data_IF_573586411202
#
_entry.id   IF_573586411202
#
_cell.length_a   1.000
_cell.length_b   1.000
_cell.length_c   1.000
_cell.angle_alpha   90.00
_cell.angle_beta   90.00
_cell.angle_gamma   90.00
#
_symmetry.space_group_name_H-M   'P 1'
#
loop_
_entity.id
_entity.type
_entity.pdbx_description
1 polymer ?
#
# COMPACT_ATOMS: atom_id res chain seq x y z
N UNK A 1 16.95 -9.62 0.63
CA UNK A 1 16.13 -8.73 0.48
C UNK A 1 16.67 -7.55 -0.50
N UNK A 2 17.64 -7.19 -0.86
CA UNK A 2 18.21 -6.03 -2.12
C UNK A 2 17.81 -6.96 -3.46
N UNK A 3 18.31 -8.62 -3.65
CA UNK A 3 18.01 -8.65 -5.10
C UNK A 3 16.39 -8.79 -5.04
N UNK A 4 15.28 -9.25 -4.14
CA UNK A 4 14.28 -8.92 -4.40
C UNK A 4 13.62 -7.37 -4.80
N UNK A 5 14.21 -6.37 -4.51
CA UNK A 5 14.02 -5.17 -4.50
C UNK A 5 14.37 -4.29 -5.50
N UNK A 6 15.80 -5.18 -5.74
CA UNK A 6 15.76 -3.79 -7.17
C UNK A 6 16.19 -4.38 -8.71
N UNK A 7 15.49 -5.86 -8.15
CA UNK A 7 16.12 -6.77 -9.96
C UNK A 7 14.37 -7.38 -10.33
N UNK A 8 14.32 -7.22 -11.47
CA UNK A 8 12.97 -7.55 -11.93
C UNK A 8 12.33 -8.81 -12.12
N UNK A 9 11.87 -9.90 -12.01
CA UNK A 9 11.46 -11.17 -12.36
C UNK A 9 10.60 -11.26 -12.77
N UNK A 10 10.48 -12.48 -14.38
CA UNK A 10 9.40 -12.32 -15.10
C UNK A 10 8.87 -13.50 -14.96
N UNK A 11 7.81 -14.12 -14.88
CA UNK A 11 7.73 -15.52 -15.44
C UNK A 11 6.58 -15.73 -16.87
N UNK A 12 7.24 -16.80 -17.16
CA UNK A 12 6.31 -17.26 -18.65
C UNK A 12 4.93 -17.47 -18.60
N UNK A 13 3.62 -17.02 -19.34
CA UNK A 13 2.64 -17.83 -19.17
C UNK A 13 2.73 -18.41 -20.34
N UNK A 14 1.11 -19.40 -20.35
CA UNK A 14 1.20 -20.61 -21.56
C UNK A 14 0.87 -19.92 -22.78
N UNK A 15 0.51 -18.67 -23.05
CA UNK A 15 0.62 -17.97 -24.47
C UNK A 15 2.11 -17.09 -24.08
N UNK A 16 2.23 -17.28 -24.33
CA UNK A 16 3.94 -16.58 -24.74
C UNK A 16 4.07 -15.08 -23.78
N UNK A 17 3.29 -14.97 -23.05
CA UNK A 17 3.40 -13.83 -22.19
C UNK A 17 3.81 -13.61 -21.38
N UNK A 18 4.38 -12.75 -20.63
CA UNK A 18 5.80 -12.44 -19.90
C UNK A 18 4.63 -11.87 -18.17
N UNK A 19 4.61 -12.43 -17.66
CA UNK A 19 4.25 -11.70 -15.93
C UNK A 19 5.30 -11.17 -15.62
N UNK A 20 5.42 -9.54 -15.05
CA UNK A 20 6.47 -9.03 -14.02
C UNK A 20 6.00 -9.50 -12.95
N UNK A 21 6.28 -10.18 -12.23
CA UNK A 21 6.15 -10.98 -10.18
C UNK A 21 6.85 -9.42 -9.66
N UNK A 22 8.14 -9.29 -9.94
CA UNK A 22 8.84 -8.46 -8.64
C UNK A 22 9.40 -7.62 -9.80
N UNK A 23 10.04 -6.50 -9.05
CA UNK A 23 11.17 -5.20 -9.41
C UNK A 23 9.99 -4.13 -9.59
N UNK A 24 11.31 -2.96 -10.53
CA UNK A 24 10.28 -1.90 -10.73
C UNK A 24 9.62 -2.16 -12.02
N UNK A 25 8.86 -1.68 -12.14
CA UNK A 25 7.29 -1.66 -13.50
C UNK A 25 7.98 -1.19 -14.57
N UNK A 26 7.93 -2.13 -15.68
CA UNK A 26 8.85 -1.92 -17.18
C UNK A 26 8.87 -0.29 -17.61
N UNK A 27 7.06 0.48 -17.55
CA UNK A 27 7.23 1.25 -17.48
C UNK A 27 8.14 2.20 -16.95
N UNK A 28 8.58 2.33 -16.24
CA UNK A 28 9.35 2.98 -15.17
C UNK A 28 10.69 2.71 -15.40
N UNK A 29 11.27 1.50 -16.21
CA UNK A 29 12.64 1.51 -16.44
C UNK A 29 12.83 2.12 -17.46
N UNK A 30 13.69 3.35 -17.21
CA UNK A 30 14.29 4.34 -18.07
C UNK A 30 15.26 3.73 -18.57
N UNK A 31 15.11 3.05 -19.81
CA UNK A 31 16.53 2.09 -20.83
C UNK A 31 17.18 3.20 -20.90
N UNK A 32 18.34 3.16 -20.08
CA UNK A 32 19.61 4.47 -20.41
C UNK A 32 20.24 3.82 -21.67
N UNK A 33 19.59 4.38 -22.50
CA UNK A 33 20.45 3.88 -24.25
C UNK A 33 19.28 3.61 -25.03
N UNK A 34 17.98 3.90 -24.94
CA UNK A 34 17.00 4.41 -26.25
C UNK A 34 16.23 5.24 -25.82
N UNK A 35 16.04 6.18 -26.79
CA UNK A 35 15.29 7.27 -26.87
C UNK A 35 14.35 7.17 -26.50
N UNK A 36 13.37 6.58 -25.70
CA UNK A 36 12.05 6.83 -25.39
C UNK A 36 11.77 7.88 -24.92
N UNK A 37 11.43 8.61 -26.54
CA UNK A 37 10.77 10.15 -25.34
C UNK A 37 9.54 9.88 -25.22
N UNK A 38 9.23 10.54 -23.91
CA UNK A 38 7.14 10.53 -24.45
C UNK A 38 7.35 11.47 -24.99
N UNK A 39 6.52 10.42 -26.49
CA UNK A 39 6.19 10.80 -27.34
C UNK A 39 5.85 12.20 -27.39
N UNK A 40 6.83 13.26 -27.76
CA UNK A 40 6.57 14.50 -28.14
C UNK A 40 5.29 15.12 -29.13
N UNK A 41 3.80 14.96 -28.87
CA UNK A 41 2.89 15.51 -29.91
C UNK A 41 4.08 16.39 -30.90
N UNK A 42 3.74 15.88 -32.50
CA UNK A 42 4.67 15.83 -33.63
C UNK A 42 4.03 17.70 -33.64
N UNK A 43 5.31 18.98 -33.09
CA UNK A 43 4.74 20.11 -33.25
C UNK A 43 5.12 20.50 -34.89
N UNK A 44 3.76 20.88 -35.94
CA UNK A 44 4.10 21.11 -37.42
C UNK A 44 3.61 22.42 -36.85
N UNK A 45 4.69 23.47 -36.89
CA UNK A 45 4.10 25.32 -36.95
C UNK A 45 2.83 25.48 -37.21
N UNK A 46 2.71 26.26 -36.27
CA UNK A 46 1.56 27.45 -36.83
C UNK A 46 0.51 27.05 -37.37
N UNK A 47 -0.99 26.52 -36.52
CA UNK A 47 -2.12 27.40 -36.23
C UNK A 47 -2.88 26.75 -35.09
N UNK A 48 -2.94 27.61 -34.72
CA UNK A 48 -4.23 27.78 -33.29
C UNK A 48 -5.13 26.51 -33.75
N UNK A 49 -5.13 25.07 -32.71
CA UNK A 49 -5.94 24.43 -32.01
C UNK A 49 -5.60 23.61 -31.19
N UNK A 50 -6.01 23.72 -29.81
CA UNK A 50 -5.96 22.87 -28.71
C UNK A 50 -6.22 21.85 -28.86
N UNK A 51 -5.67 20.53 -28.58
CA UNK A 51 -6.65 19.39 -27.82
C UNK A 51 -6.61 19.18 -26.12
N UNK A 52 -7.80 18.67 -26.07
CA UNK A 52 -8.46 18.57 -24.67
C UNK A 52 -8.18 17.33 -23.95
N UNK A 53 -6.95 17.61 -23.17
CA UNK A 53 -6.79 16.21 -21.94
C UNK A 53 -6.99 16.81 -20.91
N UNK A 54 -8.06 15.85 -20.65
CA UNK A 54 -9.16 15.82 -19.03
C UNK A 54 -8.15 16.62 -17.93
N UNK A 55 -9.07 16.94 -16.89
CA UNK A 55 -8.90 17.85 -16.40
C UNK A 55 -7.54 17.83 -15.50
N UNK A 56 -6.97 17.97 -15.56
CA UNK A 56 -5.27 18.61 -14.40
C UNK A 56 -5.77 19.83 -14.02
N UNK A 57 -6.72 19.36 -12.89
CA UNK A 57 -7.18 20.17 -12.21
C UNK A 57 -5.53 20.68 -11.04
N UNK A 58 -4.96 22.16 -11.19
CA UNK A 58 -3.99 22.39 -10.96
C UNK A 58 -4.52 23.36 -9.87
N UNK A 59 -4.03 22.42 -8.36
CA UNK A 59 -4.37 22.88 -7.12
C UNK A 59 -2.77 23.67 -6.54
N UNK A 60 -2.48 24.87 -6.33
CA UNK A 60 -1.28 25.39 -5.81
C UNK A 60 0.61 24.85 -6.51
N UNK A 61 0.52 24.89 -8.24
CA UNK A 61 1.28 24.60 -8.51
C UNK A 61 2.47 23.44 -8.40
N UNK A 62 1.66 22.35 -7.87
CA UNK A 62 2.44 21.13 -8.08
C UNK A 62 1.47 20.19 -8.69
N UNK A 63 1.82 19.88 -10.18
CA UNK A 63 0.90 18.62 -10.91
C UNK A 63 0.73 18.19 -9.66
N UNK A 64 -0.46 17.55 -10.01
CA UNK A 64 -0.69 16.43 -9.51
C UNK A 64 -0.78 14.93 -10.53
N UNK A 65 0.02 13.88 -9.55
CA UNK A 65 -0.14 12.41 -10.33
C UNK A 65 -1.16 11.89 -10.63
N UNK A 66 -0.94 11.61 -12.26
CA UNK A 66 -2.26 10.46 -12.58
C UNK A 66 -2.44 9.14 -11.59
N UNK A 67 -3.42 8.66 -12.02
CA UNK A 67 -3.46 7.21 -11.32
C UNK A 67 -2.74 6.01 -11.31
N UNK A 68 -2.10 6.35 -12.88
CA UNK A 68 -1.26 5.20 -13.77
C UNK A 68 0.23 5.70 -13.85
N UNK A 69 0.30 6.92 -12.94
CA UNK A 69 1.80 6.96 -12.03
C UNK A 69 1.89 6.70 -10.53
N UNK A 70 0.66 6.16 -10.06
CA UNK A 70 1.11 6.15 -8.25
C UNK A 70 1.20 4.30 -8.61
N UNK A 71 2.82 3.97 -7.77
CA UNK A 71 3.29 2.53 -8.04
C UNK A 71 2.75 2.04 -6.25
N UNK A 72 1.65 0.72 -6.41
CA UNK A 72 1.81 0.07 -5.08
C UNK A 72 2.98 -0.53 -4.69
N UNK A 73 3.28 -0.07 -3.82
CA UNK A 73 4.64 -0.54 -3.04
C UNK A 73 4.67 -2.09 -2.52
N UNK A 74 4.84 -2.68 -3.57
CA UNK A 74 4.60 -4.72 -3.20
C UNK A 74 5.46 -5.00 -2.81
N UNK A 75 6.73 -4.09 -2.33
CA UNK A 75 7.91 -4.71 -1.39
C UNK A 75 7.28 -5.06 0.16
N UNK A 76 6.55 -3.69 0.83
CA UNK A 76 5.44 -4.02 1.52
C UNK A 76 4.64 -5.27 1.63
N UNK A 77 3.96 -5.62 0.86
CA UNK A 77 3.15 -6.99 0.91
C UNK A 77 3.89 -8.12 0.97
N UNK A 78 5.04 -8.18 -0.09
CA UNK A 78 4.92 -9.42 0.00
C UNK A 78 6.64 -9.73 0.52
N UNK A 79 7.18 -8.80 1.27
CA UNK A 79 8.44 -8.78 2.14
C UNK A 79 8.10 -8.26 3.49
N UNK A 80 6.89 -7.91 3.98
CA UNK A 80 6.53 -7.05 5.51
C UNK A 80 7.20 -8.24 6.22
N UNK A 81 8.00 -7.71 7.48
CA UNK A 81 7.92 -8.43 8.63
C UNK A 81 6.78 -8.63 9.44
N UNK A 82 5.82 -9.87 9.95
CA UNK A 82 4.84 -10.17 10.37
C UNK A 82 4.93 -9.66 11.94
N UNK A 83 3.66 -8.48 12.69
CA UNK A 83 3.78 -7.84 13.67
C UNK A 83 3.79 -9.03 14.38
N UNK A 84 4.66 -9.14 15.57
CA UNK A 84 4.91 -10.19 16.93
C UNK A 84 4.14 -9.40 18.14
N UNK A 85 3.38 -10.19 18.67
CA UNK A 85 3.10 -9.63 20.17
C UNK A 85 4.05 -9.78 21.32
N UNK A 86 4.47 -9.00 22.37
CA UNK A 86 5.02 -9.19 23.64
C UNK A 86 5.63 -10.62 23.64
N UNK A 87 4.84 -11.60 23.85
CA UNK A 87 4.80 -13.12 23.69
C UNK A 87 5.73 -13.52 22.86
N UNK A 88 6.03 -12.77 21.66
CA UNK A 88 6.53 -13.58 20.90
C UNK A 88 5.49 -14.20 19.43
N UNK A 89 4.55 -14.18 19.75
CA UNK A 89 3.68 -15.03 18.74
C UNK A 89 3.52 -13.83 17.65
N UNK A 90 3.27 -14.39 16.63
CA UNK A 90 2.53 -13.51 15.27
C UNK A 90 1.21 -13.22 15.66
N UNK A 91 1.00 -12.10 15.47
CA UNK A 91 -0.36 -11.52 15.32
C UNK A 91 -0.83 -11.30 14.15
N UNK A 92 -2.43 -11.90 14.42
CA UNK A 92 -3.11 -11.48 13.41
C UNK A 92 -4.07 -10.94 13.06
N UNK A 93 -4.04 -10.22 11.51
CA UNK A 93 -4.49 -8.85 11.14
C UNK A 93 -3.46 -7.87 11.31
N UNK A 94 -3.92 -6.08 11.10
CA UNK A 94 -3.43 -5.07 11.17
C UNK A 94 -2.39 -5.44 12.65
N UNK A 95 -1.01 -4.23 12.03
CA UNK A 95 0.11 -3.96 13.25
C UNK A 95 -0.59 -3.46 14.45
N UNK A 96 -0.18 -3.30 15.99
CA UNK A 96 -0.54 -2.53 16.84
C UNK A 96 -0.36 -0.88 16.45
N UNK A 97 0.62 -0.40 16.10
CA UNK A 97 0.66 0.98 15.90
C UNK A 97 -0.78 1.17 14.59
N UNK A 98 -1.20 0.70 14.09
CA UNK A 98 -1.82 0.91 12.79
C UNK A 98 -3.20 1.44 13.23
N UNK A 99 -3.64 2.61 12.73
CA UNK A 99 -4.89 3.75 13.38
C UNK A 99 -6.12 2.79 13.67
N UNK A 100 -6.51 1.87 13.21
CA UNK A 100 -7.68 1.14 13.35
C UNK A 100 -7.66 0.34 14.63
N UNK A 101 -6.18 -0.23 15.08
CA UNK A 101 -6.06 -0.69 16.17
C UNK A 101 -5.97 -0.06 17.41
N UNK A 102 -5.22 1.56 17.24
CA UNK A 102 -5.27 2.59 18.17
C UNK A 102 -6.62 2.93 18.25
N UNK A 103 -7.83 3.20 17.46
CA UNK A 103 -9.14 3.73 17.64
C UNK A 103 -9.71 2.75 18.48
N UNK A 104 -9.25 1.24 18.57
CA UNK A 104 -10.40 -0.07 18.90
C UNK A 104 -11.20 0.98 20.12
N UNK A 105 -10.90 1.21 21.36
CA UNK A 105 -11.20 1.98 22.53
C UNK A 105 -11.90 2.88 22.66
N UNK A 106 -11.88 3.83 21.65
CA UNK A 106 -12.79 4.72 21.28
C UNK A 106 -13.78 4.46 19.86
N UNK A 107 -14.27 3.07 19.67
CA UNK A 107 -14.58 3.26 18.17
C UNK A 107 -15.79 3.91 17.76
N UNK A 108 -17.01 4.03 18.92
CA UNK A 108 -17.92 5.03 19.32
C UNK A 108 -17.83 5.97 19.35
N UNK A 109 -16.82 7.01 19.17
CA UNK A 109 -16.83 7.87 19.52
C UNK A 109 -17.08 8.99 17.88
N UNK A 110 -17.34 10.10 17.45
CA UNK A 110 -17.67 10.70 16.70
C UNK A 110 -15.83 11.02 16.08
N UNK A 111 -15.01 11.35 17.22
CA UNK A 111 -13.86 11.69 16.98
C UNK A 111 -12.81 10.62 16.52
N UNK A 112 -13.16 9.66 17.17
CA UNK A 112 -12.38 7.99 16.47
C UNK A 112 -12.65 8.18 14.73
N UNK A 113 -13.87 8.48 14.66
CA UNK A 113 -14.36 8.35 13.01
C UNK A 113 -13.79 9.51 11.98
N UNK A 114 -14.05 10.68 12.95
CA UNK A 114 -13.23 11.40 12.00
C UNK A 114 -12.19 11.83 12.11
N UNK A 115 -11.35 10.93 12.81
CA UNK A 115 -9.63 10.62 12.78
C UNK A 115 -8.82 9.64 12.18
N UNK A 116 -9.97 8.56 12.04
CA UNK A 116 -9.78 7.63 10.61
C UNK A 116 -9.74 8.36 8.96
N UNK A 117 -10.68 9.25 8.87
CA UNK A 117 -10.78 9.74 7.86
C UNK A 117 -9.99 10.98 7.34
N UNK A 118 -8.96 11.11 8.63
CA UNK A 118 -7.39 11.72 8.17
C UNK A 118 -6.42 10.79 7.73
N UNK A 119 -6.47 9.64 7.77
CA UNK A 119 -6.08 8.63 7.35
C UNK A 119 -6.67 8.11 5.88
N UNK A 120 -8.10 7.85 5.51
CA UNK A 120 -8.58 7.56 4.32
C UNK A 120 -8.00 8.60 3.50
N UNK A 121 -8.96 9.68 3.76
CA UNK A 121 -8.71 10.87 2.69
C UNK A 121 -7.84 11.82 2.92
N UNK A 122 -5.86 11.64 3.06
CA UNK A 122 -5.15 12.73 3.64
C UNK A 122 -5.73 13.96 2.85
N UNK A 123 -5.70 13.66 1.50
CA UNK A 123 -5.55 14.91 0.60
C UNK A 123 -6.77 15.89 1.04
N UNK A 124 -8.04 15.78 1.69
CA UNK A 124 -9.04 16.61 2.02
C UNK A 124 -8.82 17.22 3.39
N UNK A 125 -7.49 16.76 3.79
CA UNK A 125 -7.37 17.60 5.17
C UNK A 125 -5.83 18.44 5.14
N UNK A 126 -5.38 18.48 3.31
CA UNK A 126 -4.08 19.01 3.43
C UNK A 126 -3.16 18.34 3.98
N UNK A 127 -3.02 16.84 4.10
CA UNK A 127 -1.92 16.08 4.86
C UNK A 127 -1.13 15.96 3.38
N UNK A 128 0.09 14.99 3.38
CA UNK A 128 0.93 14.48 2.54
C UNK A 128 -0.05 13.10 2.11
N UNK A 129 0.27 13.31 0.38
CA UNK A 129 -0.17 11.58 -0.03
C UNK A 129 0.10 11.66 -1.63
N UNK A 130 -0.23 10.33 -1.57
CA UNK A 130 0.33 9.66 -2.96
C UNK A 130 0.29 10.66 -4.36
N UNK A 131 -0.56 11.51 -4.10
CA UNK A 131 -0.94 12.07 -5.69
C UNK A 131 -0.53 13.52 -5.81
N UNK A 132 0.07 14.27 -4.32
CA UNK A 132 0.91 15.81 -4.69
C UNK A 132 2.10 15.72 -3.99
N UNK A 133 2.69 14.48 -2.87
CA UNK A 133 3.97 14.68 -2.76
C UNK A 133 5.01 14.20 -3.72
N UNK A 134 6.59 14.25 -3.45
CA UNK A 134 7.77 14.35 -4.28
C UNK A 134 7.51 12.40 -4.18
N UNK A 135 8.32 11.95 -5.35
CA UNK A 135 8.53 10.33 -5.07
C UNK A 135 10.20 10.07 -4.45
N UNK A 136 10.46 9.54 -3.61
CA UNK A 136 11.99 8.93 -3.51
C UNK A 136 12.55 8.06 -4.66
N UNK A 137 13.55 8.67 -5.88
CA UNK A 137 14.41 8.29 -6.67
C UNK A 137 15.01 7.37 -6.39
N UNK A 138 15.72 7.74 -5.58
CA UNK A 138 17.16 6.87 -4.59
C UNK A 138 16.36 5.72 -4.19
N UNK A 139 15.36 5.43 -3.43
CA UNK A 139 14.66 4.05 -3.27
C UNK A 139 13.28 3.85 -4.03
N UNK A 140 13.39 3.26 -5.65
CA UNK A 140 12.28 3.22 -6.58
C UNK A 140 11.03 1.74 -5.52
N UNK A 141 11.63 1.60 -4.85
CA UNK A 141 10.74 0.06 -3.85
C UNK A 141 10.25 0.59 -2.99
N UNK A 142 10.63 1.36 -2.46
CA UNK A 142 9.83 2.43 -1.41
C UNK A 142 9.62 3.74 -1.65
N UNK A 143 9.50 4.28 -3.16
CA UNK A 143 9.16 5.70 -3.60
C UNK A 143 8.33 6.39 -2.62
N UNK A 144 7.62 5.73 -2.14
CA UNK A 144 6.13 6.37 -1.43
C UNK A 144 6.62 6.49 0.17
N UNK A 145 6.58 7.64 0.59
CA UNK A 145 6.61 7.27 2.44
C UNK A 145 5.14 6.15 3.28
N UNK A 146 5.86 5.78 4.03
CA UNK A 146 4.69 5.29 4.81
C UNK A 146 4.16 6.05 5.49
N UNK A 147 2.59 5.49 4.76
CA UNK A 147 1.87 5.93 5.57
C UNK A 147 0.77 5.32 6.60
N UNK A 148 1.50 4.04 7.43
CA UNK A 148 0.50 3.52 8.21
C UNK A 148 0.68 3.85 9.34
N UNK A 149 2.08 5.05 9.68
CA UNK A 149 1.40 5.89 10.78
C UNK A 149 1.82 7.33 10.05
N UNK A 150 0.47 8.20 10.88
CA UNK A 150 0.56 9.74 10.23
C UNK A 150 0.07 10.05 11.72
N UNK A 151 0.28 9.64 12.90
CA UNK A 151 -0.25 10.32 13.77
C UNK A 151 0.85 12.14 14.22
N UNK A 152 1.89 12.04 14.04
CA UNK A 152 2.99 12.76 14.60
C UNK A 152 2.53 13.69 13.35
N UNK A 153 2.49 13.48 11.76
CA UNK A 153 1.69 14.51 10.67
C UNK A 153 0.10 15.65 11.54
N UNK A 154 -0.66 14.55 11.92
CA UNK A 154 -1.48 15.03 11.88
C UNK A 154 -1.81 15.74 13.26
N UNK A 155 -0.81 15.43 14.37
CA UNK A 155 -0.68 16.11 15.62
C UNK A 155 0.11 17.50 14.76
N UNK A 156 1.19 17.45 14.47
CA UNK A 156 1.86 19.08 13.78
C UNK A 156 1.08 19.88 13.12
N UNK A 157 -0.03 19.37 12.09
CA UNK A 157 -0.99 20.32 11.56
C UNK A 157 -1.88 20.34 12.07
N UNK A 158 -2.19 20.35 13.85
CA UNK A 158 -3.35 20.28 14.74
C UNK A 158 -4.69 20.38 14.43
N UNK A 159 -5.75 20.98 15.41
CA UNK A 159 -7.05 20.79 14.57
C UNK A 159 -7.14 21.12 13.24
N UNK A 160 -7.73 20.31 12.73
CA UNK A 160 -8.10 20.14 11.54
C UNK A 160 -9.82 20.05 11.22
N UNK A 161 -10.98 20.96 10.26
CA UNK A 161 -12.44 20.87 10.40
C UNK A 161 -12.43 19.96 9.47
N UNK A 162 -13.43 19.31 9.54
CA UNK A 162 -13.70 17.85 8.67
C UNK A 162 -14.75 18.56 7.54
N UNK A 163 -14.10 18.52 6.50
CA UNK A 163 -14.48 19.00 4.91
C UNK A 163 -16.35 18.15 4.98
N UNK A 164 -16.56 19.52 3.79
CA UNK A 164 -18.52 19.03 3.96
C UNK A 164 -18.89 17.73 2.96
N UNK A 165 -17.77 17.92 1.90
CA UNK A 165 -17.95 16.16 1.56
C UNK A 165 -17.82 14.87 2.41
N UNK A 166 -16.81 14.93 3.53
CA UNK A 166 -16.55 13.77 4.12
C UNK A 166 -17.62 13.76 5.34
N UNK A 167 -18.35 14.56 5.30
CA UNK A 167 -19.54 14.44 6.33
C UNK A 167 -20.39 13.01 6.05
N UNK A 168 -20.58 12.94 4.69
CA UNK A 168 -21.32 11.93 4.20
C UNK A 168 -20.56 10.61 4.39
N UNK A 169 -19.05 10.61 4.33
CA UNK A 169 -18.58 9.31 4.91
C UNK A 169 -18.00 9.06 6.30
N UNK A 170 -18.66 9.80 7.41
CA UNK A 170 -18.43 9.93 8.99
C UNK A 170 -19.29 8.43 9.19
N UNK A 171 -20.89 8.14 8.54
CA UNK A 171 -21.24 7.00 9.48
C UNK A 171 -20.53 5.79 8.99
N UNK A 172 -19.54 5.81 7.45
CA UNK A 172 -19.52 4.25 6.83
C UNK A 172 -17.82 4.46 7.77
N UNK A 173 -17.41 5.43 7.98
CA UNK A 173 -15.81 5.11 8.95
C UNK A 173 -16.42 4.68 10.06
N UNK A 174 -17.61 5.30 10.92
CA UNK A 174 -17.65 4.56 12.44
C UNK A 174 -17.97 3.41 12.38
N UNK A 175 -18.65 3.16 11.12
CA UNK A 175 -19.31 1.50 10.75
C UNK A 175 -18.03 0.51 10.64
N UNK A 176 -17.32 0.85 10.16
CA UNK A 176 -15.79 0.27 9.64
C UNK A 176 -14.98 -0.06 10.88
N UNK A 177 -14.92 1.29 11.85
CA UNK A 177 -14.40 1.19 13.12
C UNK A 177 -14.85 -0.33 14.16
N UNK A 178 -16.28 -0.06 13.94
CA UNK A 178 -17.13 -1.24 15.12
C UNK A 178 -17.45 -2.29 14.28
N UNK A 179 -16.72 -2.63 13.15
CA UNK A 179 -17.03 -3.91 12.14
C UNK A 179 -15.09 -4.55 12.45
N UNK A 180 -14.38 -3.25 12.55
CA UNK A 180 -12.55 -3.80 12.95
C UNK A 180 -12.67 -4.23 14.36
N UNK A 181 -13.42 -3.53 15.43
CA UNK A 181 -13.23 -3.93 17.40
C UNK A 181 -13.91 -5.48 17.22
N UNK A 182 -15.01 -5.70 15.93
CA UNK A 182 -15.56 -7.08 16.04
C UNK A 182 -14.68 -8.69 15.32
N UNK A 183 -14.14 -8.06 14.71
CA UNK A 183 -13.64 -9.22 13.62
C UNK A 183 -12.19 -9.78 14.25
N UNK A 184 -12.20 -10.73 14.33
CA UNK A 184 -11.38 -11.65 14.62
C UNK A 184 -10.72 -12.30 13.72
N UNK A 185 -9.73 -11.52 13.13
CA UNK A 185 -8.45 -11.91 12.08
C UNK A 185 -8.04 -13.43 12.07
N UNK A 186 -7.83 -13.82 13.32
CA UNK A 186 -7.27 -15.29 13.33
C UNK A 186 -8.40 -16.40 12.95
N UNK A 187 -9.54 -16.13 13.28
CA UNK A 187 -10.74 -16.89 13.45
C UNK A 187 -10.71 -16.78 11.57
N UNK A 188 -11.02 -15.67 10.64
CA UNK A 188 -10.92 -15.51 9.73
C UNK A 188 -10.00 -15.99 8.27
N UNK A 189 -8.44 -15.46 8.70
CA UNK A 189 -7.25 -16.48 8.59
C UNK A 189 -7.20 -17.97 8.47
N UNK A 190 -8.01 -18.74 10.04
CA UNK A 190 -7.65 -20.28 9.73
C UNK A 190 -8.78 -20.55 9.03
N UNK A 191 -10.15 -20.08 8.76
CA UNK A 191 -11.01 -20.46 7.55
C UNK A 191 -10.52 -20.37 6.16
N UNK A 192 -9.66 -19.60 5.50
CA UNK A 192 -9.34 -18.99 4.70
C UNK A 192 -8.07 -19.56 4.07
N UNK A 193 -7.17 -20.21 5.38
CA UNK A 193 -6.02 -20.60 5.07
C UNK A 193 -5.50 -21.05 6.59
N UNK A 194 -6.14 -22.21 6.47
CA UNK A 194 -5.49 -23.06 7.93
C UNK A 194 -4.34 -23.59 8.03
N UNK A 195 -3.01 -22.71 8.97
CA UNK A 195 -1.82 -23.48 9.09
C UNK A 195 -1.88 -25.22 9.21
N UNK A 196 -1.04 -24.98 8.26
CA UNK A 196 -0.29 -26.74 8.17
C UNK A 196 0.60 -26.87 9.07
N UNK A 197 1.74 -26.19 9.74
CA UNK A 197 2.13 -26.24 10.81
C UNK A 197 0.80 -26.30 11.92
N UNK A 198 1.23 -27.90 12.41
CA UNK A 198 0.80 -28.41 13.67
C UNK A 198 1.19 -27.60 14.76
N UNK A 199 0.46 -27.29 15.61
CA UNK A 199 1.37 -26.82 16.88
C UNK A 199 0.98 -28.22 17.66
N UNK A 200 1.97 -28.83 17.64
CA UNK A 200 2.51 -29.52 18.54
C UNK A 200 3.68 -28.96 19.30
N UNK A 201 3.87 -29.19 20.13
CA UNK A 201 4.86 -28.00 21.74
C UNK A 201 6.43 -29.29 20.43
N UNK A 202 7.29 -28.16 19.94
CA UNK A 202 8.40 -28.72 19.57
C UNK A 202 9.32 -29.37 20.18
N UNK A 203 9.06 -30.56 20.11
CA UNK A 203 10.48 -31.22 20.08
C UNK A 203 11.14 -31.58 18.30
N UNK A 204 12.29 -31.73 18.34
CA UNK A 204 13.45 -31.10 17.94
C UNK A 204 13.34 -32.02 16.06
N UNK A 205 11.62 -32.38 15.95
CA UNK A 205 11.95 -33.49 14.74
C UNK A 205 11.00 -32.70 13.74
N UNK A 206 11.00 -31.32 13.84
CA UNK A 206 10.43 -30.29 12.40
C UNK A 206 10.99 -30.36 11.25
N UNK A 207 12.97 -30.19 11.50
CA UNK A 207 13.56 -30.09 10.54
C UNK A 207 13.24 -30.69 9.17
N UNK A 208 12.76 -32.14 9.52
CA UNK A 208 12.24 -33.27 8.58
C UNK A 208 11.07 -33.03 7.75
N UNK A 209 9.88 -32.40 8.31
CA UNK A 209 8.49 -31.96 7.86
C UNK A 209 9.09 -30.55 7.14
N UNK A 210 9.81 -29.83 7.21
CA UNK A 210 10.30 -28.70 6.47
C UNK A 210 10.95 -28.81 4.87
N UNK A 211 12.17 -30.17 4.91
CA UNK A 211 12.41 -31.00 4.40
C UNK A 211 11.60 -31.69 3.12
N UNK A 212 10.80 -32.06 3.40
CA UNK A 212 9.59 -32.99 2.97
C UNK A 212 8.78 -32.14 1.99
N UNK A 213 8.64 -30.80 2.93
CA UNK A 213 7.49 -30.02 2.58
C UNK A 213 9.02 -29.08 0.78
N UNK A 214 9.60 -28.93 1.47
CA UNK A 214 10.86 -28.62 -0.05
C UNK A 214 10.60 -29.60 -1.15
N UNK A 215 10.91 -30.78 -0.72
CA UNK A 215 10.86 -31.75 -1.70
C UNK A 215 9.81 -32.00 -2.88
N UNK A 216 8.24 -31.43 -2.05
CA UNK A 216 7.16 -31.72 -2.53
C UNK A 216 6.86 -30.83 -3.81
N UNK A 217 7.73 -29.33 -3.28
CA UNK A 217 7.44 -28.18 -4.09
C UNK A 217 8.63 -28.36 -5.44
N UNK A 218 9.55 -29.33 -5.45
CA UNK A 218 10.48 -29.77 -6.82
C UNK A 218 10.17 -30.67 -7.84
N UNK A 219 9.34 -31.10 -7.51
CA UNK A 219 8.34 -32.11 -8.86
C UNK A 219 7.19 -31.35 -9.56
#
# INVERSE_FOLDING_TARGET
MHLLTTTSMFISLPNDCWYQVLGPPIHELIVRGLPIAPSKPLNNSSSNMEPEAGPSTILNGKKRRSPTDIQLVRARIFYAKPSRAPDGKIRAGLPRFHVLNDLRHDHRSENAARHALKYIFPSEYGLHNVFTSPLDRLNPAFAFKDYTDRNDEIVAHGKMKTPKRLKQAMPLSSKLLALHCQTSYKRLCDTACPSKVLNNKADLSDASVILDIMSEISQ
#
